data_IF_346989250575
#
_entry.id   IF_346989250575
#
_cell.length_a   1.000
_cell.length_b   1.000
_cell.length_c   1.000
_cell.angle_alpha   90.00
_cell.angle_beta   90.00
_cell.angle_gamma   90.00
#
_symmetry.space_group_name_H-M   'P 1'
#
loop_
_entity.id
_entity.type
_entity.pdbx_description
1 polymer ?
#
# COMPACT_ATOMS: atom_id res chain seq x y z
N UNK A 1 -64.75 -24.41 45.61
CA UNK A 1 -65.58 -24.26 44.28
C UNK A 1 -65.05 -22.99 43.14
N UNK A 2 -64.85 -23.17 42.00
CA UNK A 2 -64.56 -22.52 40.44
C UNK A 2 -63.04 -21.75 40.81
N UNK A 3 -62.23 -21.79 40.10
CA UNK A 3 -61.89 -22.74 38.42
C UNK A 3 -61.70 -21.16 37.52
N UNK A 4 -60.49 -21.20 36.60
CA UNK A 4 -60.49 -20.30 35.50
C UNK A 4 -60.22 -19.14 35.70
N UNK A 5 -59.58 -17.98 35.17
CA UNK A 5 -58.67 -18.12 33.67
C UNK A 5 -57.46 -17.30 33.42
N UNK A 6 -56.27 -17.20 33.67
CA UNK A 6 -55.78 -16.99 32.07
C UNK A 6 -56.06 -15.47 31.68
N UNK A 7 -55.29 -14.59 31.65
CA UNK A 7 -54.70 -14.18 30.34
C UNK A 7 -53.75 -13.28 30.36
N UNK A 8 -52.59 -13.93 29.04
CA UNK A 8 -51.64 -13.33 28.55
C UNK A 8 -51.69 -12.56 27.88
N UNK A 9 -51.83 -10.64 27.52
CA UNK A 9 -51.87 -10.12 26.71
C UNK A 9 -50.99 -9.05 27.28
N UNK A 10 -50.45 -7.72 26.86
CA UNK A 10 -49.50 -8.14 25.70
C UNK A 10 -48.29 -7.02 25.83
N UNK A 11 -47.17 -7.80 25.49
CA UNK A 11 -46.37 -7.03 24.75
C UNK A 11 -46.06 -5.49 24.42
N UNK A 12 -44.79 -4.98 24.27
CA UNK A 12 -44.53 -4.13 23.45
C UNK A 12 -45.33 -2.99 22.60
N UNK A 13 -45.57 -1.99 23.10
CA UNK A 13 -45.97 -0.92 22.55
C UNK A 13 -46.75 0.46 23.08
N UNK A 14 -45.64 1.20 23.33
CA UNK A 14 -45.68 2.63 23.76
C UNK A 14 -44.58 2.93 24.52
N UNK A 15 -43.51 2.87 23.70
CA UNK A 15 -42.49 3.63 22.81
C UNK A 15 -42.34 4.89 23.24
N UNK A 16 -41.33 5.47 23.70
CA UNK A 16 -40.46 6.42 23.06
C UNK A 16 -41.04 8.13 23.02
N UNK A 17 -40.67 8.70 23.02
CA UNK A 17 -40.47 10.32 23.29
C UNK A 17 -41.67 11.02 23.84
N UNK A 18 -41.51 11.47 25.32
CA UNK A 18 -41.37 12.92 25.40
C UNK A 18 -40.91 12.90 26.27
N UNK A 19 -39.78 13.53 26.79
CA UNK A 19 -39.31 15.18 26.64
C UNK A 19 -39.38 15.48 27.60
N UNK A 20 -38.18 15.88 27.80
CA UNK A 20 -37.33 16.49 29.18
C UNK A 20 -37.91 16.86 30.63
N UNK A 21 -37.70 15.82 31.60
CA UNK A 21 -37.54 16.13 32.87
C UNK A 21 -36.82 15.31 33.86
N UNK A 22 -35.55 16.51 34.45
CA UNK A 22 -34.59 15.97 35.47
C UNK A 22 -35.06 15.45 36.73
N UNK A 23 -34.99 14.88 37.82
CA UNK A 23 -34.60 14.59 39.32
C UNK A 23 -35.97 14.41 39.76
N UNK A 24 -35.35 13.10 40.50
CA UNK A 24 -36.50 12.44 41.63
C UNK A 24 -36.02 11.02 42.20
N UNK A 25 -34.78 11.34 42.91
CA UNK A 25 -34.53 10.14 43.70
C UNK A 25 -36.35 10.22 45.03
N UNK A 26 -35.86 8.58 45.28
CA UNK A 26 -37.27 8.29 45.63
C UNK A 26 -36.75 6.12 46.34
N UNK A 27 -35.56 6.06 47.17
CA UNK A 27 -35.71 4.78 47.82
C UNK A 27 -36.46 3.81 47.86
N UNK A 28 -35.85 2.69 47.05
CA UNK A 28 -36.53 1.45 47.72
C UNK A 28 -35.36 0.32 47.69
N UNK A 29 -34.58 0.29 48.42
CA UNK A 29 -33.37 -0.61 48.60
C UNK A 29 -34.45 -2.02 48.57
N UNK A 30 -33.11 -2.69 48.28
CA UNK A 30 -33.00 -4.21 48.45
C UNK A 30 -32.23 -5.20 47.35
N UNK A 31 -30.78 -4.56 46.66
CA UNK A 31 -30.41 -5.21 45.28
C UNK A 31 -28.93 -4.77 45.30
N UNK A 32 -28.59 -3.69 45.89
CA UNK A 32 -27.63 -3.02 45.60
C UNK A 32 -26.36 -3.26 46.87
N UNK A 33 -26.02 -4.19 47.19
CA UNK A 33 -24.62 -5.01 47.59
C UNK A 33 -23.91 -6.11 46.65
N UNK A 34 -24.52 -6.53 45.29
CA UNK A 34 -23.40 -7.02 44.73
C UNK A 34 -23.41 -6.45 43.36
N UNK A 35 -23.81 -5.73 43.01
CA UNK A 35 -23.93 -5.06 41.74
C UNK A 35 -22.94 -3.85 41.23
N UNK A 36 -22.24 -3.71 42.23
CA UNK A 36 -21.16 -2.39 42.42
C UNK A 36 -19.94 -2.72 41.95
N UNK A 37 -19.32 -4.50 42.77
CA UNK A 37 -18.08 -4.62 42.81
C UNK A 37 -18.16 -5.30 41.15
N UNK A 38 -18.93 -5.75 40.51
CA UNK A 38 -18.79 -6.63 39.07
C UNK A 38 -18.80 -5.44 37.98
N UNK A 39 -19.71 -4.17 38.55
CA UNK A 39 -19.52 -3.02 37.55
C UNK A 39 -18.22 -2.02 37.43
N UNK A 40 -17.57 -2.20 38.88
CA UNK A 40 -16.55 -1.38 39.34
C UNK A 40 -15.23 -2.88 38.37
N UNK A 41 -15.55 -4.08 38.37
CA UNK A 41 -14.07 -4.57 37.73
C UNK A 41 -15.01 -4.56 36.52
N UNK A 42 -15.48 -4.56 35.69
CA UNK A 42 -15.80 -4.55 34.31
C UNK A 42 -15.38 -2.63 33.81
N UNK A 43 -15.38 -1.82 34.47
CA UNK A 43 -15.08 -0.78 34.33
C UNK A 43 -14.00 -0.61 34.27
N UNK A 44 -13.04 -1.05 35.02
CA UNK A 44 -11.76 -1.41 35.10
C UNK A 44 -11.07 -2.44 33.77
N UNK A 45 -11.85 -3.42 33.28
CA UNK A 45 -11.48 -4.13 32.30
C UNK A 45 -11.75 -3.28 30.82
N UNK A 46 -12.75 -2.41 31.14
CA UNK A 46 -12.72 -1.65 30.04
C UNK A 46 -11.79 -0.61 29.98
N UNK A 47 -11.54 -0.02 30.78
CA UNK A 47 -10.25 0.82 30.80
C UNK A 47 -9.42 0.47 30.52
N UNK A 48 -9.14 -0.94 30.88
CA UNK A 48 -7.65 -1.38 30.42
C UNK A 48 -7.43 -1.72 29.17
N UNK A 49 -8.86 -2.01 28.63
CA UNK A 49 -8.86 -2.55 27.04
C UNK A 49 -9.12 -1.16 26.10
N UNK A 50 -9.51 -0.52 26.76
CA UNK A 50 -9.13 1.09 26.07
C UNK A 50 -7.49 1.37 25.44
N UNK A 51 -7.23 1.64 27.17
CA UNK A 51 -5.51 1.46 26.73
C UNK A 51 -5.26 0.73 26.00
N UNK A 52 -5.34 -0.41 25.66
CA UNK A 52 -4.53 -1.39 25.39
C UNK A 52 -4.88 -1.37 23.54
N UNK A 53 -6.22 -0.96 22.68
CA UNK A 53 -6.58 -0.46 21.71
C UNK A 53 -6.04 1.03 21.08
N UNK A 54 -5.84 1.84 22.44
CA UNK A 54 -4.28 2.97 21.93
C UNK A 54 -3.43 2.98 21.67
N UNK A 55 -2.76 1.77 22.65
CA UNK A 55 -1.10 1.51 22.58
C UNK A 55 -1.15 0.36 21.05
N UNK A 56 -1.83 -0.55 20.87
CA UNK A 56 -2.09 -0.93 19.63
C UNK A 56 -2.19 -0.16 18.28
N UNK A 57 -3.16 0.94 18.56
CA UNK A 57 -3.51 1.95 17.48
C UNK A 57 -2.15 2.49 17.42
N UNK A 58 -1.56 2.94 18.36
CA UNK A 58 -0.06 3.51 18.14
C UNK A 58 1.14 3.26 17.59
N UNK A 59 1.32 1.36 18.22
CA UNK A 59 2.04 0.64 17.11
C UNK A 59 1.68 0.55 15.82
N UNK A 60 0.17 0.37 15.45
CA UNK A 60 0.15 0.16 14.38
C UNK A 60 0.58 1.46 13.10
N UNK A 61 -0.22 2.89 14.07
CA UNK A 61 0.57 4.00 13.46
C UNK A 61 1.84 4.09 13.26
N UNK A 62 2.50 3.84 14.00
CA UNK A 62 4.12 3.51 14.17
C UNK A 62 4.60 2.47 12.95
N UNK A 63 4.67 1.26 13.03
CA UNK A 63 4.26 0.29 12.16
C UNK A 63 4.42 0.60 10.70
N UNK A 64 2.73 1.36 10.62
CA UNK A 64 2.40 2.17 9.21
C UNK A 64 3.50 2.87 8.63
N UNK A 65 3.75 4.09 9.48
CA UNK A 65 4.71 5.00 8.98
C UNK A 65 6.10 4.22 8.50
N UNK A 66 6.27 3.15 8.69
CA UNK A 66 7.40 2.20 8.03
C UNK A 66 6.66 1.37 6.96
N UNK A 67 5.47 1.20 6.69
CA UNK A 67 5.00 0.40 5.72
C UNK A 67 4.83 1.49 4.49
N UNK A 68 6.46 1.51 3.85
CA UNK A 68 6.24 2.38 2.37
C UNK A 68 6.01 0.90 1.46
N UNK A 69 4.93 1.19 0.70
CA UNK A 69 4.52 0.61 -0.25
C UNK A 69 3.59 1.75 -1.67
N UNK A 70 4.30 1.40 -2.92
CA UNK A 70 4.06 2.27 -3.80
C UNK A 70 3.93 1.49 -4.93
N UNK A 71 3.33 2.16 -5.92
CA UNK A 71 3.10 1.56 -7.55
C UNK A 71 2.50 2.36 -8.58
N UNK A 72 2.12 1.69 -9.64
CA UNK A 72 2.00 2.59 -10.97
C UNK A 72 2.67 2.46 -12.04
N UNK A 73 2.40 3.30 -13.02
CA UNK A 73 2.32 3.25 -14.52
C UNK A 73 3.10 4.77 -14.90
N UNK A 74 4.37 4.38 -15.90
CA UNK A 74 5.15 5.35 -16.22
C UNK A 74 5.14 5.28 -17.34
N UNK A 75 5.42 6.66 -17.85
CA UNK A 75 5.41 6.78 -19.41
C UNK A 75 7.17 6.86 -19.78
N UNK A 76 7.62 5.98 -20.41
CA UNK A 76 9.17 6.11 -20.83
C UNK A 76 8.92 6.48 -22.33
N UNK A 77 9.60 7.86 -22.72
CA UNK A 77 9.60 8.23 -24.25
C UNK A 77 11.14 7.86 -24.76
N UNK A 78 10.57 6.98 -25.47
CA UNK A 78 12.22 6.51 -26.12
C UNK A 78 12.27 7.06 -27.72
N UNK A 79 13.86 7.62 -27.91
CA UNK A 79 14.08 8.08 -29.59
C UNK A 79 13.26 7.04 -30.47
N UNK A 80 12.87 7.84 -31.30
CA UNK A 80 12.01 6.96 -32.62
C UNK A 80 13.45 7.23 -33.96
N UNK A 81 13.36 6.12 -34.64
CA UNK A 81 14.30 5.50 -35.76
C UNK A 81 14.43 6.81 -37.01
N UNK A 82 13.67 7.77 -36.68
CA UNK A 82 13.45 8.93 -37.69
C UNK A 82 14.34 9.87 -37.85
N UNK A 83 14.16 10.45 -36.19
CA UNK A 83 14.34 11.65 -36.24
C UNK A 83 15.27 11.99 -35.02
N UNK A 84 15.17 10.63 -34.10
CA UNK A 84 15.46 10.48 -32.80
C UNK A 84 14.98 11.51 -31.62
N UNK A 85 13.68 11.83 -32.17
CA UNK A 85 13.09 12.76 -31.11
C UNK A 85 12.43 11.54 -30.05
N UNK A 86 12.28 11.79 -28.76
CA UNK A 86 11.81 10.61 -27.77
C UNK A 86 10.21 11.03 -28.09
N UNK A 87 9.70 9.92 -28.94
CA UNK A 87 8.25 10.21 -29.07
C UNK A 87 7.95 8.80 -29.43
N UNK A 88 8.79 8.00 -28.64
CA UNK A 88 8.27 6.44 -28.56
C UNK A 88 7.89 6.20 -27.35
N UNK A 89 6.32 5.56 -27.15
CA UNK A 89 6.16 5.56 -25.81
C UNK A 89 5.88 4.14 -25.30
N UNK A 90 6.76 3.83 -24.18
CA UNK A 90 6.93 2.43 -23.35
C UNK A 90 6.20 2.61 -22.36
N UNK A 91 5.79 1.89 -21.93
CA UNK A 91 4.73 1.39 -20.83
C UNK A 91 5.89 0.46 -19.73
N UNK A 92 5.94 1.43 -18.82
CA UNK A 92 7.02 0.98 -17.46
C UNK A 92 5.76 0.83 -16.09
N UNK A 93 5.38 -0.41 -15.53
CA UNK A 93 4.79 -0.86 -14.19
C UNK A 93 5.77 -1.11 -13.51
N UNK A 94 5.52 0.11 -12.43
CA UNK A 94 6.42 -0.15 -10.96
C UNK A 94 5.88 -0.77 -9.49
N UNK A 95 5.90 -1.21 -9.05
CA UNK A 95 5.29 -1.74 -7.78
C UNK A 95 6.95 -1.91 -6.67
N UNK A 96 6.31 -1.11 -5.39
CA UNK A 96 7.56 -1.83 -4.52
C UNK A 96 6.61 -1.82 -2.88
N UNK A 97 7.06 -2.51 -1.48
CA UNK A 97 7.16 -2.56 -0.39
C UNK A 97 8.51 -2.71 0.36
N UNK A 98 7.85 -2.71 1.20
CA UNK A 98 9.21 -2.82 2.52
C UNK A 98 10.24 -3.45 2.21
N UNK A 99 10.38 -4.28 0.66
CA UNK A 99 11.63 -5.09 1.09
C UNK A 99 11.80 -5.68 -0.61
N UNK A 100 10.95 -5.32 -1.57
CA UNK A 100 10.84 -5.60 -2.37
C UNK A 100 10.32 -4.31 -3.62
N UNK A 101 11.41 -4.03 -4.76
CA UNK A 101 10.68 -3.23 -5.64
C UNK A 101 10.69 -4.44 -6.56
N UNK A 102 9.58 -4.34 -7.62
CA UNK A 102 9.68 -4.90 -9.58
C UNK A 102 9.48 -3.40 -10.21
N UNK A 103 9.95 -3.30 -11.48
CA UNK A 103 9.73 -2.56 -12.75
C UNK A 103 10.08 -3.82 -14.02
N UNK A 104 8.72 -3.45 -14.40
CA UNK A 104 8.76 -4.38 -15.83
C UNK A 104 8.18 -3.07 -17.07
N UNK A 105 8.66 -3.60 -17.66
CA UNK A 105 8.23 -3.17 -19.61
C UNK A 105 7.99 -4.53 -20.15
N UNK A 106 6.80 -4.65 -20.57
CA UNK A 106 6.55 -5.71 -21.19
C UNK A 106 6.68 -5.98 -22.55
N UNK A 107 6.53 -4.93 -23.37
CA UNK A 107 6.82 -4.77 -24.70
C UNK A 107 7.21 -3.17 -24.97
N UNK A 108 7.56 -3.00 -26.56
CA UNK A 108 7.69 -1.87 -27.14
C UNK A 108 6.13 -1.54 -28.61
N UNK A 109 5.62 -0.95 -28.41
CA UNK A 109 4.74 -0.57 -29.89
C UNK A 109 5.17 -0.40 -31.13
N UNK A 110 6.64 0.21 -31.61
CA UNK A 110 6.79 0.64 -32.33
C UNK A 110 8.94 0.51 -32.32
N UNK A 111 9.35 0.71 -32.89
CA UNK A 111 11.03 0.50 -32.86
C UNK A 111 10.88 1.75 -32.65
N UNK A 112 12.54 1.49 -31.85
CA UNK A 112 13.04 2.78 -31.22
C UNK A 112 14.81 2.52 -31.16
N UNK A 113 15.62 3.64 -30.83
CA UNK A 113 16.90 3.66 -30.54
C UNK A 113 17.01 3.62 -29.09
N UNK A 114 18.11 2.61 -28.86
CA UNK A 114 18.61 2.54 -27.42
C UNK A 114 20.21 2.33 -27.65
N UNK A 115 20.41 3.64 -26.78
CA UNK A 115 21.92 3.50 -26.49
C UNK A 115 22.33 2.06 -25.86
N UNK A 116 23.23 1.81 -26.10
CA UNK A 116 24.07 0.33 -25.31
C UNK A 116 24.98 0.33 -25.57
N UNK A 117 25.68 -0.42 -24.04
CA UNK A 117 27.01 -0.24 -23.88
C UNK A 117 27.91 -0.89 -25.00
N UNK A 118 29.33 -0.20 -25.24
CA UNK A 118 29.67 -1.02 -26.63
C UNK A 118 29.46 -1.04 -27.70
N UNK A 119 27.89 -1.32 -28.03
CA UNK A 119 27.36 -1.44 -29.28
C UNK A 119 27.01 -0.57 -30.07
N UNK A 120 26.52 1.14 -29.09
CA UNK A 120 26.36 2.38 -29.26
C UNK A 120 25.01 2.43 -29.64
N UNK A 121 23.90 2.94 -30.41
CA UNK A 121 22.95 3.78 -30.97
C UNK A 121 22.69 1.95 -31.62
N UNK A 122 21.39 1.26 -30.87
CA UNK A 122 21.29 0.59 -31.91
C UNK A 122 19.20 0.24 -32.19
N UNK A 123 18.95 0.18 -33.12
CA UNK A 123 17.19 0.23 -33.30
C UNK A 123 16.75 -1.41 -32.64
N UNK A 124 16.20 -1.36 -31.99
CA UNK A 124 15.06 -2.07 -31.32
C UNK A 124 13.98 -2.40 -31.72
N UNK A 125 13.62 -3.22 -32.20
CA UNK A 125 12.82 -4.04 -33.33
C UNK A 125 11.39 -3.83 -32.62
N UNK A 126 10.35 -3.48 -33.32
CA UNK A 126 9.05 -3.18 -32.90
C UNK A 126 8.40 -4.89 -32.23
N UNK A 127 7.84 -4.82 -31.23
CA UNK A 127 7.12 -6.06 -30.12
C UNK A 127 8.02 -7.19 -29.54
N UNK A 128 9.23 -6.77 -29.14
CA UNK A 128 10.54 -7.13 -29.26
C UNK A 128 11.12 -6.98 -27.61
N UNK A 129 10.62 -5.53 -27.39
CA UNK A 129 11.89 -5.29 -25.87
C UNK A 129 10.95 -5.83 -24.54
N UNK A 130 11.63 -6.34 -23.95
CA UNK A 130 11.42 -7.07 -22.53
C UNK A 130 12.15 -6.51 -21.34
N UNK A 131 11.63 -5.73 -20.51
CA UNK A 131 12.62 -6.13 -18.61
C UNK A 131 11.62 -6.26 -17.65
N UNK A 132 12.29 -7.12 -16.89
CA UNK A 132 11.88 -7.09 -15.68
C UNK A 132 13.10 -6.99 -14.79
N UNK A 133 13.01 -5.86 -14.00
CA UNK A 133 14.04 -5.37 -13.07
C UNK A 133 12.82 -5.98 -11.92
N UNK A 134 13.81 -6.78 -10.41
CA UNK A 134 13.30 -7.28 -9.15
C UNK A 134 14.51 -7.11 -8.38
N UNK A 135 14.19 -7.07 -7.38
CA UNK A 135 15.02 -6.97 -5.85
C UNK A 135 13.62 -7.37 -4.68
N UNK A 136 14.57 -7.51 -3.89
CA UNK A 136 14.14 -8.26 -2.53
C UNK A 136 15.35 -8.09 -1.54
N UNK A 137 15.52 -6.67 -1.99
CA UNK A 137 16.46 -6.23 -0.85
C UNK A 137 15.93 -4.63 -1.08
N UNK A 138 15.07 -3.79 -0.47
CA UNK A 138 15.14 -2.32 -0.05
C UNK A 138 15.27 -1.83 1.08
N UNK A 139 16.12 -0.88 1.42
CA UNK A 139 15.95 0.19 2.47
C UNK A 139 16.06 1.57 2.71
N UNK A 140 16.09 2.08 3.42
CA UNK A 140 15.74 3.56 3.43
C UNK A 140 17.08 4.39 3.62
N UNK A 141 17.58 4.63 2.60
CA UNK A 141 18.80 5.67 2.52
C UNK A 141 18.86 7.12 2.78
N UNK A 142 17.31 7.52 2.72
CA UNK A 142 17.51 9.23 3.33
C UNK A 142 16.02 9.34 3.33
N UNK A 143 15.91 10.44 4.19
CA UNK A 143 14.42 10.80 4.24
C UNK A 143 14.46 12.62 4.28
N UNK A 144 14.18 13.16 3.64
CA UNK A 144 14.12 14.72 3.57
C UNK A 144 12.69 15.43 3.41
N UNK A 145 12.58 15.88 4.91
CA UNK A 145 10.90 16.55 5.22
C UNK A 145 10.69 17.78 4.42
N UNK A 146 10.15 18.27 4.02
CA UNK A 146 9.96 19.37 3.28
C UNK A 146 8.42 19.67 2.86
N UNK A 147 7.82 20.45 2.47
CA UNK A 147 6.65 20.41 1.67
C UNK A 147 6.35 19.67 1.38
N UNK A 148 7.51 19.05 0.00
CA UNK A 148 6.99 17.54 -0.10
C UNK A 148 8.11 16.82 0.61
N UNK A 149 7.33 15.59 1.57
CA UNK A 149 8.46 14.66 1.74
C UNK A 149 9.01 14.05 1.18
N UNK A 150 9.71 13.75 0.52
CA UNK A 150 11.12 12.32 -0.12
C UNK A 150 11.82 11.91 0.67
N UNK A 151 11.39 10.32 0.32
CA UNK A 151 12.21 9.56 0.66
C UNK A 151 12.68 8.27 -0.71
N UNK A 152 13.95 8.13 -0.16
CA UNK A 152 15.18 7.72 -1.08
C UNK A 152 15.45 6.10 -0.36
N UNK A 153 14.75 5.40 -1.50
CA UNK A 153 15.20 3.56 -1.33
C UNK A 153 15.89 3.27 -2.37
N UNK A 154 17.04 2.42 -2.23
CA UNK A 154 17.79 1.96 -2.40
C UNK A 154 18.13 0.37 -2.02
N UNK A 155 18.52 -0.24 -3.24
CA UNK A 155 18.69 -1.70 -3.09
C UNK A 155 20.16 -2.33 -3.27
N UNK A 156 20.46 -3.49 -2.50
CA UNK A 156 21.87 -3.83 -2.48
C UNK A 156 22.17 -4.76 -4.02
N UNK A 157 21.31 -5.61 -4.33
CA UNK A 157 21.08 -6.07 -5.68
C UNK A 157 19.80 -6.63 -6.12
N UNK A 158 19.95 -6.44 -7.22
CA UNK A 158 18.35 -7.22 -7.88
C UNK A 158 19.42 -7.72 -9.00
N UNK A 159 17.89 -8.21 -9.31
CA UNK A 159 18.34 -9.35 -10.95
C UNK A 159 17.50 -8.31 -11.79
N UNK A 160 18.13 -8.02 -13.47
CA UNK A 160 17.82 -7.68 -14.22
C UNK A 160 17.41 -8.78 -15.41
N UNK A 161 16.03 -8.51 -15.98
CA UNK A 161 16.03 -9.85 -16.79
C UNK A 161 15.50 -8.76 -18.56
N UNK A 162 16.20 -8.63 -19.28
CA UNK A 162 15.90 -8.03 -20.38
C UNK A 162 16.43 -8.84 -21.48
N UNK A 163 15.57 -8.63 -22.52
CA UNK A 163 15.44 -9.14 -24.35
C UNK A 163 14.70 -8.28 -24.91
N UNK A 164 15.48 -8.14 -26.49
CA UNK A 164 15.15 -7.13 -27.26
C UNK A 164 15.79 -8.04 -28.52
N UNK A 165 15.21 -7.75 -29.33
CA UNK A 165 15.45 -8.00 -31.02
C UNK A 165 16.30 -7.08 -31.78
N UNK A 166 17.62 -7.01 -32.16
CA UNK A 166 17.78 -5.90 -33.14
C UNK A 166 18.66 -6.55 -34.10
N UNK A 167 18.56 -6.45 -35.77
CA UNK A 167 19.07 -6.87 -36.97
C UNK A 167 18.73 -8.38 -36.53
N UNK A 168 17.47 -8.93 -36.75
CA UNK A 168 18.01 -10.09 -36.50
C UNK A 168 18.16 -10.84 -35.44
N UNK A 169 18.85 -10.48 -34.58
CA UNK A 169 19.41 -11.17 -33.24
C UNK A 169 18.23 -10.95 -32.13
N UNK A 170 18.43 -11.62 -31.33
CA UNK A 170 17.73 -11.72 -29.87
C UNK A 170 19.43 -11.41 -29.10
N UNK A 171 18.82 -10.07 -28.14
CA UNK A 171 19.99 -9.79 -27.36
C UNK A 171 19.30 -10.57 -26.02
N UNK A 172 20.31 -10.62 -25.01
CA UNK A 172 19.50 -10.55 -23.42
C UNK A 172 18.97 -12.03 -23.54
N UNK A 173 17.79 -12.21 -22.41
CA UNK A 173 17.43 -13.68 -21.47
C UNK A 173 16.29 -12.95 -20.88
N UNK A 174 14.94 -13.76 -21.04
CA UNK A 174 13.91 -13.47 -20.02
C UNK A 174 14.34 -14.67 -18.62
N UNK A 175 15.42 -15.49 -18.95
CA UNK A 175 15.61 -16.37 -17.68
C UNK A 175 16.73 -16.27 -17.19
N UNK A 176 17.64 -15.57 -17.59
CA UNK A 176 18.94 -15.28 -17.16
C UNK A 176 19.18 -14.26 -16.44
N UNK A 177 19.39 -13.75 -15.44
CA UNK A 177 18.97 -12.11 -15.16
C UNK A 177 20.15 -11.85 -15.02
N UNK A 178 20.83 -10.53 -14.86
CA UNK A 178 22.09 -9.80 -14.82
C UNK A 178 21.68 -8.87 -13.61
N UNK A 179 22.68 -8.74 -12.83
CA UNK A 179 23.40 -7.97 -11.32
C UNK A 179 22.58 -6.36 -11.55
N UNK A 180 21.74 -6.13 -10.78
CA UNK A 180 21.70 -4.66 -11.05
C UNK A 180 21.77 -4.09 -9.66
N UNK A 181 21.59 -2.49 -9.49
CA UNK A 181 21.23 -1.69 -8.33
C UNK A 181 20.58 -0.79 -8.25
N UNK A 182 19.66 -0.56 -7.38
CA UNK A 182 18.18 0.55 -7.87
C UNK A 182 18.28 1.43 -7.12
N UNK A 183 18.06 2.70 -6.86
CA UNK A 183 17.30 4.09 -6.65
C UNK A 183 16.00 3.92 -6.66
N UNK A 184 15.16 4.32 -5.74
CA UNK A 184 13.47 4.57 -6.06
C UNK A 184 13.55 6.46 -5.17
N UNK A 185 13.22 6.82 -5.46
CA UNK A 185 12.95 8.31 -5.53
C UNK A 185 11.68 8.76 -4.97
N UNK A 186 10.87 8.04 -3.83
CA UNK A 186 9.16 8.57 -3.83
C UNK A 186 8.96 9.70 -3.12
N UNK A 187 8.28 10.90 -3.25
CA UNK A 187 7.98 12.05 -3.03
C UNK A 187 6.20 12.20 -2.68
N UNK A 188 5.91 12.41 -1.59
CA UNK A 188 4.79 12.44 -0.71
C UNK A 188 3.75 13.40 -2.06
N UNK A 189 2.89 12.80 -2.15
CA UNK A 189 1.60 13.32 -3.10
C UNK A 189 1.93 13.98 -4.20
N UNK A 190 2.93 12.80 -5.10
CA UNK A 190 3.60 13.15 -5.97
C UNK A 190 4.32 11.46 -6.82
N UNK A 191 4.06 11.35 -8.32
CA UNK A 191 4.44 10.49 -8.98
C UNK A 191 6.23 10.08 -8.56
N UNK A 192 6.59 9.03 -8.22
CA UNK A 192 7.27 8.60 -8.22
C UNK A 192 8.84 8.27 -9.29
N UNK A 193 9.97 8.54 -9.04
CA UNK A 193 10.94 8.27 -10.04
C UNK A 193 11.69 6.77 -9.85
N UNK A 194 11.89 6.09 -10.92
CA UNK A 194 12.04 4.51 -10.67
C UNK A 194 13.96 4.85 -11.52
N UNK A 195 14.92 4.53 -10.85
CA UNK A 195 16.47 4.43 -11.70
C UNK A 195 17.14 3.82 -11.44
N UNK A 196 17.79 2.53 -12.09
CA UNK A 196 18.79 1.54 -12.27
C UNK A 196 19.71 2.03 -13.29
#
# INVERSE_FOLDING_TARGET
>A
MTNIQSDKQNRRDFIKYVGGAAVGLGIGGLGFINSNSNLSAEKEINSKLQTDVANLNDRLEYLQRWAIFGGGSNIKNMPNTVDKQPTVRIDETFYFDQKNAICRVDNNPEAFIMPTYQMGEIEIEKNTFFMLMSTTSLHVKSIEESENSTCILESDVGDCFTEAAAGGNIYGSRIKPEPFTSEIVAVDGKAFSYTA
#
